data_IF_170749138604
#
_entry.id   IF_170749138604
#
_cell.length_a   1.000
_cell.length_b   1.000
_cell.length_c   1.000
_cell.angle_alpha   90.00
_cell.angle_beta   90.00
_cell.angle_gamma   90.00
#
_symmetry.space_group_name_H-M   'P 1'
#
loop_
_entity.id
_entity.type
_entity.pdbx_description
1 polymer ?
#
# COMPACT_ATOMS: atom_id res chain seq x y z
N UNK A 1 -28.74 -17.77 -1.18
CA UNK A 1 -27.32 -17.16 -0.47
C UNK A 1 -26.59 -16.28 -1.64
N UNK A 2 -26.05 -14.82 -1.33
CA UNK A 2 -25.46 -14.58 -2.46
C UNK A 2 -24.36 -15.14 -2.69
N UNK A 3 -23.89 -15.71 -3.64
CA UNK A 3 -22.29 -16.82 -3.40
C UNK A 3 -21.32 -15.63 -3.48
N UNK A 4 -20.22 -15.95 -2.60
CA UNK A 4 -19.07 -15.50 -2.30
C UNK A 4 -18.18 -15.52 -3.33
N UNK A 5 -18.78 -15.18 -4.95
CA UNK A 5 -17.56 -15.64 -6.26
C UNK A 5 -16.59 -15.04 -6.22
N UNK A 6 -15.81 -14.78 -7.20
CA UNK A 6 -14.94 -14.10 -7.50
C UNK A 6 -15.21 -12.51 -7.93
N UNK A 7 -16.11 -11.85 -8.62
CA UNK A 7 -16.48 -11.03 -8.47
C UNK A 7 -16.95 -10.13 -7.05
N UNK A 8 -17.85 -11.30 -6.59
CA UNK A 8 -18.31 -10.71 -4.81
C UNK A 8 -17.02 -10.26 -4.11
N UNK A 9 -15.69 -11.56 -4.23
CA UNK A 9 -14.50 -10.94 -3.24
C UNK A 9 -13.96 -9.34 -3.90
N UNK A 10 -13.59 -9.39 -5.32
CA UNK A 10 -13.00 -8.34 -5.86
C UNK A 10 -14.15 -6.67 -5.52
N UNK A 11 -15.30 -7.40 -5.43
CA UNK A 11 -16.50 -5.68 -4.81
C UNK A 11 -16.14 -5.03 -3.26
N UNK A 12 -15.93 -6.20 -2.47
CA UNK A 12 -15.69 -6.22 -1.20
C UNK A 12 -14.40 -5.63 -0.91
N UNK A 13 -12.90 -6.42 -1.70
CA UNK A 13 -12.10 -5.84 -1.44
C UNK A 13 -11.98 -4.11 -1.42
N UNK A 14 -12.24 -4.14 -2.88
CA UNK A 14 -12.57 -2.41 -2.89
C UNK A 14 -13.17 -1.71 -2.36
N UNK A 15 -14.20 -2.03 -1.71
CA UNK A 15 -15.42 -1.45 -0.80
C UNK A 15 -14.22 -1.20 0.82
N UNK A 16 -13.88 -2.22 0.87
CA UNK A 16 -12.77 -1.99 2.52
C UNK A 16 -12.24 -1.18 2.06
N UNK A 17 -11.09 -1.48 1.02
CA UNK A 17 -10.07 -0.36 0.76
C UNK A 17 -10.54 1.10 0.71
N UNK A 18 -11.66 1.16 0.01
CA UNK A 18 -12.31 2.46 0.01
C UNK A 18 -12.20 3.53 1.33
N UNK A 19 -13.09 2.54 2.03
CA UNK A 19 -13.54 3.03 3.27
C UNK A 19 -12.44 3.13 4.14
N UNK A 20 -11.34 2.61 3.42
CA UNK A 20 -10.12 2.69 5.07
C UNK A 20 -9.33 3.85 4.23
N UNK A 21 -9.35 4.26 2.80
CA UNK A 21 -8.47 5.67 2.18
C UNK A 21 -9.38 7.26 2.82
N UNK A 22 -10.87 6.96 3.25
CA UNK A 22 -11.54 7.98 3.18
C UNK A 22 -11.17 7.72 5.23
N UNK A 23 -11.19 6.84 6.01
CA UNK A 23 -10.30 6.91 7.76
C UNK A 23 -9.30 7.52 7.65
N UNK A 24 -7.73 7.16 6.39
CA UNK A 24 -6.74 7.78 6.26
C UNK A 24 -6.92 9.51 6.19
N UNK A 25 -7.63 9.86 4.87
CA UNK A 25 -8.10 11.11 4.42
C UNK A 25 -8.75 11.42 5.82
N UNK A 26 -9.56 11.46 7.11
CA UNK A 26 -10.32 11.98 7.80
C UNK A 26 -9.34 11.83 9.46
N UNK A 27 -7.96 11.23 8.95
CA UNK A 27 -7.10 11.51 10.35
C UNK A 27 -6.58 12.72 9.92
N UNK A 28 -6.35 13.10 8.89
CA UNK A 28 -5.62 14.50 8.97
C UNK A 28 -3.86 14.57 8.50
N UNK A 29 -3.60 13.61 8.34
CA UNK A 29 -2.01 13.49 8.35
C UNK A 29 -1.40 13.42 7.47
N UNK A 30 -0.70 14.69 7.24
CA UNK A 30 -0.23 15.20 5.99
C UNK A 30 0.83 14.04 5.20
N UNK A 31 0.73 13.96 3.93
CA UNK A 31 1.36 13.25 2.75
C UNK A 31 2.30 13.44 2.31
N UNK A 32 3.26 13.27 2.29
CA UNK A 32 4.72 13.25 1.54
C UNK A 32 4.54 12.78 0.54
N UNK A 33 4.38 13.29 -0.67
CA UNK A 33 4.55 12.91 -1.84
C UNK A 33 6.24 11.81 -2.56
N UNK A 34 5.89 11.12 -3.67
CA UNK A 34 7.48 10.72 -3.76
C UNK A 34 7.99 12.32 -4.71
N UNK A 35 7.94 13.24 -4.75
CA UNK A 35 8.49 14.43 -5.63
C UNK A 35 9.01 15.36 -4.10
N UNK A 36 8.29 14.97 -3.44
CA UNK A 36 8.31 15.68 -1.96
C UNK A 36 7.90 17.15 -1.59
N UNK A 37 6.82 17.24 -2.45
CA UNK A 37 5.79 17.96 -1.98
C UNK A 37 4.82 17.29 -0.79
N UNK A 38 4.25 18.37 0.24
CA UNK A 38 3.67 18.26 1.31
C UNK A 38 2.45 18.04 1.03
N UNK A 39 1.24 17.16 1.37
CA UNK A 39 -0.17 17.58 0.92
C UNK A 39 -0.91 17.17 2.03
N UNK A 40 -0.76 18.65 3.04
CA UNK A 40 -1.86 18.21 4.30
C UNK A 40 -3.65 17.96 4.61
N UNK A 41 -4.35 18.00 3.58
CA UNK A 41 -5.66 17.42 3.60
C UNK A 41 -5.75 16.88 2.06
N UNK A 42 -4.98 15.65 1.73
CA UNK A 42 -4.89 14.52 0.68
C UNK A 42 -6.67 13.74 0.54
N UNK A 43 -7.64 14.29 -0.12
CA UNK A 43 -8.61 13.29 -0.29
C UNK A 43 -8.27 11.75 -0.68
N UNK A 44 -9.07 11.13 -0.87
CA UNK A 44 -9.27 9.76 -0.32
C UNK A 44 -8.82 8.98 -1.34
N UNK A 45 -9.05 9.22 -2.72
CA UNK A 45 -8.48 8.62 -3.89
C UNK A 45 -7.04 9.55 -4.31
N UNK A 46 -6.89 10.32 -4.03
CA UNK A 46 -5.11 10.41 -3.52
C UNK A 46 -4.51 9.46 -3.41
N UNK A 47 -4.72 9.18 -2.01
CA UNK A 47 -3.95 8.26 -1.18
C UNK A 47 -4.39 6.93 -2.01
N UNK A 48 -5.12 6.84 -2.47
CA UNK A 48 -5.38 5.33 -3.19
C UNK A 48 -4.51 5.24 -4.06
N UNK A 49 -3.63 6.39 -4.71
CA UNK A 49 -3.47 6.48 -6.01
C UNK A 49 -1.38 5.65 -5.25
N UNK A 50 -1.31 6.51 -4.06
CA UNK A 50 0.29 6.53 -3.40
C UNK A 50 1.20 4.65 -3.31
N UNK A 51 1.51 4.83 -3.61
CA UNK A 51 2.15 3.76 -3.04
C UNK A 51 2.09 2.61 -2.20
N UNK A 52 1.85 3.37 -0.90
CA UNK A 52 2.09 2.97 0.14
C UNK A 52 0.31 2.04 0.90
N UNK A 53 -0.72 3.29 0.13
CA UNK A 53 -1.78 2.48 0.28
C UNK A 53 -1.91 1.58 -0.75
N UNK A 54 -1.19 1.12 -1.57
CA UNK A 54 -1.55 -0.35 -2.42
C UNK A 54 -1.19 -1.54 -1.48
N UNK A 55 -0.40 -1.65 -0.41
CA UNK A 55 -0.52 -2.65 0.66
C UNK A 55 -2.19 -2.66 0.97
N UNK A 56 -2.96 -2.08 1.59
CA UNK A 56 -4.18 -2.50 2.22
C UNK A 56 -4.89 -2.36 0.76
N UNK A 57 -4.89 -2.53 -0.38
CA UNK A 57 -6.06 -3.50 -1.35
C UNK A 57 -5.83 -5.05 -1.26
N UNK A 58 -4.78 -5.58 -0.98
CA UNK A 58 -4.82 -7.19 -1.08
C UNK A 58 -4.67 -7.40 0.39
N UNK A 59 -4.06 -7.07 1.49
CA UNK A 59 -4.06 -7.27 2.62
C UNK A 59 -5.16 -6.63 3.72
N UNK A 60 -5.81 -7.11 4.68
CA UNK A 60 -6.38 -6.78 5.37
C UNK A 60 -5.97 -5.92 6.77
N UNK A 61 -5.80 -6.36 7.50
CA UNK A 61 -4.57 -5.69 8.76
C UNK A 61 -3.24 -6.26 8.52
N UNK A 62 -2.42 -5.13 7.68
CA UNK A 62 -1.25 -5.50 7.53
C UNK A 62 -0.38 -5.44 8.79
N UNK A 63 0.69 -6.23 8.84
CA UNK A 63 1.68 -5.83 10.14
C UNK A 63 2.06 -4.25 10.65
N UNK A 64 1.95 -3.90 11.28
CA UNK A 64 2.20 -2.46 11.80
C UNK A 64 4.01 -2.47 11.54
N UNK A 65 4.77 -3.51 11.32
CA UNK A 65 6.20 -3.32 10.43
C UNK A 65 6.37 -1.91 9.18
N UNK A 66 7.00 -1.28 9.50
CA UNK A 66 7.63 -0.25 8.14
C UNK A 66 7.47 -1.11 6.90
N UNK A 67 8.04 -2.46 6.54
CA UNK A 67 7.96 -3.28 5.80
C UNK A 67 6.31 -3.44 5.21
N UNK A 68 5.52 -4.14 5.78
CA UNK A 68 4.09 -4.29 5.90
C UNK A 68 3.23 -3.56 5.59
N UNK A 69 3.51 -2.14 6.03
CA UNK A 69 2.89 -0.84 5.40
C UNK A 69 3.26 -0.40 4.30
N UNK A 70 4.18 -0.78 3.66
CA UNK A 70 4.56 -0.35 2.03
C UNK A 70 5.20 0.81 2.00
N UNK A 71 5.54 1.77 3.36
CA UNK A 71 6.03 2.99 3.24
C UNK A 71 7.47 3.32 2.68
N UNK A 72 8.37 2.33 3.11
CA UNK A 72 9.59 2.04 2.75
C UNK A 72 10.12 1.25 2.18
N UNK A 73 9.07 0.03 1.66
CA UNK A 73 9.69 -1.38 1.26
C UNK A 73 9.63 -0.86 -0.54
N UNK A 74 10.55 -1.07 -1.05
CA UNK A 74 10.63 -1.22 -2.68
C UNK A 74 10.82 -2.43 -3.20
N UNK A 75 9.77 -3.43 -3.55
CA UNK A 75 10.09 -4.85 -3.68
C UNK A 75 10.89 -4.63 -5.15
N UNK A 76 10.98 -3.80 -5.72
CA UNK A 76 11.47 -4.54 -7.28
C UNK A 76 13.06 -3.85 -6.39
N UNK A 77 13.68 -3.13 -6.20
CA UNK A 77 14.97 -2.36 -5.38
C UNK A 77 15.38 -3.92 -4.55
N UNK A 78 14.64 -4.24 -3.82
CA UNK A 78 15.36 -5.38 -2.95
C UNK A 78 15.45 -6.50 -3.63
N UNK A 79 14.61 -6.99 -4.16
CA UNK A 79 14.52 -8.09 -5.32
C UNK A 79 16.34 -7.68 -6.35
N UNK A 80 16.63 -6.75 -6.17
CA UNK A 80 18.06 -6.44 -7.48
C UNK A 80 19.03 -6.38 -6.72
N UNK A 81 18.83 -6.02 -5.32
CA UNK A 81 19.96 -5.83 -3.83
C UNK A 81 20.62 -7.36 -3.59
N UNK A 82 18.99 -7.84 -3.51
CA UNK A 82 19.80 -9.29 -2.94
C UNK A 82 19.88 -10.13 -3.85
N UNK A 83 19.75 -10.10 -5.15
CA UNK A 83 20.65 -11.01 -6.53
C UNK A 83 21.86 -10.29 -6.56
N UNK A 84 22.21 -8.55 -5.99
CA UNK A 84 23.02 -8.64 -6.23
C UNK A 84 24.10 -9.14 -4.87
N UNK A 85 23.81 -9.22 -4.01
CA UNK A 85 24.22 -9.63 -2.03
C UNK A 85 24.35 -11.52 -3.02
N UNK A 86 23.85 -12.06 -3.62
CA UNK A 86 23.88 -13.47 -3.88
C UNK A 86 24.99 -13.51 -4.81
N UNK A 87 25.00 -12.83 -5.69
CA UNK A 87 26.31 -13.32 -6.56
C UNK A 87 27.72 -12.61 -6.04
N UNK A 88 27.96 -11.46 -5.13
CA UNK A 88 28.73 -11.05 -4.03
C UNK A 88 28.98 -12.34 -3.48
N UNK A 89 27.96 -13.25 -2.61
CA UNK A 89 28.76 -13.88 -1.91
C UNK A 89 29.11 -15.60 -2.36
N UNK A 90 28.90 -15.92 -3.67
CA UNK A 90 29.28 -16.34 -4.38
C UNK A 90 30.58 -16.80 -5.23
N UNK A 91 31.48 -15.17 -5.23
CA UNK A 91 32.55 -14.84 -5.33
C UNK A 91 33.41 -15.21 -4.11
#
# INVERSE_FOLDING_TARGET
MDKRNKLWRRQQMARVFKARMILYAAYGIPVIREDGSIDNHPHWFELAKDKWAKVYQTTGTPCSCWMCRGEKYNRKEYKKETLRIIRESME
#
